data_IF_770599246301
#
_entry.id   IF_770599246301
#
_cell.length_a   1.000
_cell.length_b   1.000
_cell.length_c   1.000
_cell.angle_alpha   90.00
_cell.angle_beta   90.00
_cell.angle_gamma   90.00
#
_symmetry.space_group_name_H-M   'P 1'
#
loop_
_entity.id
_entity.type
_entity.pdbx_description
1 polymer ?
#
# COMPACT_ATOMS: atom_id res chain seq x y z
N UNK A 1 39.66 -9.79 -61.34
CA UNK A 1 39.98 -9.03 -60.40
C UNK A 1 39.11 -8.42 -59.40
N UNK A 2 37.99 -9.31 -59.20
CA UNK A 2 36.75 -9.33 -57.97
C UNK A 2 36.62 -9.65 -57.02
N UNK A 3 37.86 -10.39 -56.35
CA UNK A 3 37.86 -11.10 -55.12
C UNK A 3 38.39 -10.37 -53.38
N UNK A 4 37.99 -8.74 -53.86
CA UNK A 4 37.89 -8.62 -52.54
C UNK A 4 37.12 -7.78 -51.81
N UNK A 5 35.77 -8.03 -52.90
CA UNK A 5 34.33 -7.02 -52.42
C UNK A 5 33.47 -8.23 -51.67
N UNK A 6 33.65 -9.32 -52.05
CA UNK A 6 33.16 -10.37 -51.90
C UNK A 6 32.76 -10.48 -50.43
N UNK A 7 34.43 -10.92 -50.29
CA UNK A 7 34.99 -11.23 -48.85
C UNK A 7 34.53 -9.90 -47.61
N UNK A 8 34.42 -8.84 -48.34
CA UNK A 8 34.08 -7.53 -47.12
C UNK A 8 32.69 -7.58 -47.08
N UNK A 9 31.76 -7.95 -48.18
CA UNK A 9 29.96 -8.05 -47.61
C UNK A 9 29.59 -9.41 -46.92
N UNK A 10 30.17 -10.61 -46.99
CA UNK A 10 30.23 -11.51 -45.82
C UNK A 10 30.56 -11.13 -44.64
N UNK A 11 31.50 -9.91 -44.28
CA UNK A 11 31.97 -10.00 -43.05
C UNK A 11 30.99 -8.85 -42.55
N UNK A 12 30.84 -8.09 -43.33
CA UNK A 12 29.59 -7.05 -43.20
C UNK A 12 28.04 -7.58 -42.59
N UNK A 13 27.89 -8.53 -43.57
CA UNK A 13 26.98 -9.55 -42.90
C UNK A 13 26.73 -10.20 -41.86
N UNK A 14 27.93 -10.89 -41.38
CA UNK A 14 28.05 -11.60 -40.17
C UNK A 14 28.06 -10.73 -38.53
N UNK A 15 28.91 -9.28 -39.24
CA UNK A 15 29.14 -8.45 -38.33
C UNK A 15 27.13 -8.14 -38.15
N UNK A 16 26.54 -7.70 -39.22
CA UNK A 16 25.23 -6.93 -39.05
C UNK A 16 24.18 -7.74 -38.44
N UNK A 17 24.53 -9.31 -38.47
CA UNK A 17 23.79 -10.56 -37.59
C UNK A 17 24.08 -10.66 -36.28
N UNK A 18 25.11 -10.19 -36.14
CA UNK A 18 25.79 -10.32 -34.98
C UNK A 18 25.46 -9.15 -33.79
N UNK A 19 25.29 -8.16 -34.86
CA UNK A 19 24.70 -6.96 -33.68
C UNK A 19 23.16 -7.03 -33.82
N UNK A 20 22.55 -7.49 -34.60
CA UNK A 20 21.15 -7.47 -34.45
C UNK A 20 20.81 -8.35 -33.35
N UNK A 21 21.41 -9.76 -33.41
CA UNK A 21 21.41 -10.68 -32.52
C UNK A 21 21.28 -10.12 -30.99
N UNK A 22 22.94 -9.29 -30.79
CA UNK A 22 22.56 -8.98 -29.43
C UNK A 22 21.56 -7.90 -29.30
N UNK A 23 21.41 -6.86 -30.00
CA UNK A 23 20.01 -6.42 -30.12
C UNK A 23 18.99 -6.71 -29.54
N UNK A 24 18.82 -8.10 -30.12
CA UNK A 24 17.40 -8.42 -29.39
C UNK A 24 17.82 -8.94 -28.50
N UNK A 25 18.52 -9.58 -27.57
CA UNK A 25 18.46 -9.52 -26.05
C UNK A 25 18.38 -8.69 -25.63
N UNK A 26 18.69 -7.68 -25.71
CA UNK A 26 18.94 -6.48 -25.17
C UNK A 26 17.38 -5.88 -24.77
N UNK A 27 16.42 -6.20 -26.15
CA UNK A 27 15.48 -5.72 -26.27
C UNK A 27 14.10 -6.84 -25.21
N UNK A 28 14.45 -8.12 -25.53
CA UNK A 28 13.98 -9.34 -25.17
C UNK A 28 14.32 -8.82 -22.96
N UNK A 29 15.43 -8.23 -22.93
CA UNK A 29 15.52 -8.27 -21.16
C UNK A 29 14.56 -6.81 -21.02
N UNK A 30 14.70 -5.67 -21.43
CA UNK A 30 14.03 -4.60 -21.40
C UNK A 30 12.61 -4.99 -21.27
N UNK A 31 12.05 -6.14 -21.95
CA UNK A 31 10.63 -6.44 -22.30
C UNK A 31 10.15 -6.81 -21.02
N UNK A 32 11.08 -8.00 -20.78
CA UNK A 32 11.05 -9.11 -19.28
C UNK A 32 10.91 -8.05 -17.78
N UNK A 33 12.04 -7.24 -18.04
CA UNK A 33 11.75 -6.01 -17.45
C UNK A 33 10.51 -5.19 -16.92
N UNK A 34 9.79 -4.69 -18.01
CA UNK A 34 8.48 -4.08 -18.13
C UNK A 34 7.82 -4.56 -17.85
N UNK A 35 7.52 -5.86 -18.69
CA UNK A 35 6.20 -6.63 -17.77
C UNK A 35 6.35 -6.76 -16.19
N UNK A 36 7.41 -7.15 -15.41
CA UNK A 36 7.62 -7.64 -14.10
C UNK A 36 7.19 -6.43 -13.27
N UNK A 37 8.10 -5.37 -13.77
CA UNK A 37 7.64 -3.79 -12.87
C UNK A 37 5.83 -3.76 -13.17
N UNK A 38 5.49 -3.80 -14.46
CA UNK A 38 3.84 -3.67 -14.80
C UNK A 38 2.63 -4.36 -13.74
N UNK A 39 3.16 -5.55 -13.61
CA UNK A 39 2.74 -6.84 -12.60
C UNK A 39 2.86 -6.38 -11.04
N UNK A 40 4.31 -5.87 -10.67
CA UNK A 40 4.70 -5.89 -9.38
C UNK A 40 3.56 -4.36 -9.05
N UNK A 41 3.61 -3.24 -9.71
CA UNK A 41 2.77 -2.00 -9.91
C UNK A 41 1.30 -1.86 -10.02
N UNK A 42 0.77 -3.48 -10.75
CA UNK A 42 -0.49 -3.28 -10.55
C UNK A 42 -0.80 -4.35 -9.00
N UNK A 43 -0.18 -5.33 -8.67
CA UNK A 43 -0.47 -5.48 -7.23
C UNK A 43 -0.63 -5.09 -5.91
N UNK A 44 0.74 -3.55 -6.27
CA UNK A 44 0.66 -3.07 -5.10
C UNK A 44 -0.47 -1.77 -5.16
N UNK A 45 -0.91 -1.34 -6.48
CA UNK A 45 -2.43 -0.52 -6.64
C UNK A 45 -3.55 -1.36 -6.54
N UNK A 46 -3.93 -2.37 -6.81
CA UNK A 46 -4.76 -3.53 -6.20
C UNK A 46 -4.67 -3.74 -4.56
N UNK A 47 -3.76 -3.77 -4.02
CA UNK A 47 -3.35 -3.80 -2.45
C UNK A 47 -3.99 -2.86 -1.94
N UNK A 48 -3.79 -1.69 -2.36
CA UNK A 48 -3.90 -0.34 -2.42
C UNK A 48 -5.41 0.27 -2.37
N UNK A 49 -5.89 -0.30 -3.26
CA UNK A 49 -7.29 -0.02 -3.18
C UNK A 49 -8.05 -1.37 -2.10
N UNK A 50 -8.06 -2.38 -1.96
CA UNK A 50 -8.32 -3.64 -1.02
C UNK A 50 -8.36 -2.81 0.65
N UNK A 51 -6.86 -2.36 0.93
CA UNK A 51 -6.64 -1.67 1.86
C UNK A 51 -8.00 -0.21 2.52
N UNK A 52 -7.73 0.64 1.16
CA UNK A 52 -8.98 1.80 1.30
C UNK A 52 -10.07 1.07 1.63
N UNK A 53 -10.49 -0.25 0.88
CA UNK A 53 -11.43 -0.78 1.06
C UNK A 53 -11.87 -1.18 2.48
N UNK A 54 -11.04 -2.12 3.05
CA UNK A 54 -11.14 -2.16 4.52
C UNK A 54 -11.00 -1.49 5.38
N UNK A 55 -10.11 -0.60 5.15
CA UNK A 55 -10.38 0.86 5.91
C UNK A 55 -11.47 1.65 6.02
N UNK A 56 -12.34 2.06 4.96
CA UNK A 56 -13.75 2.32 4.57
C UNK A 56 -14.92 1.47 4.92
N UNK A 57 -14.78 0.44 4.92
CA UNK A 57 -16.03 -0.67 5.29
C UNK A 57 -15.78 -0.44 7.23
N UNK A 58 -14.44 -0.39 7.62
CA UNK A 58 -14.42 -0.13 9.37
C UNK A 58 -14.55 0.94 9.53
N UNK A 59 -14.10 1.99 8.66
CA UNK A 59 -14.87 3.47 8.98
C UNK A 59 -15.91 3.67 9.03
N UNK A 60 -17.06 3.05 8.52
CA UNK A 60 -18.60 2.92 8.29
C UNK A 60 -19.40 2.55 9.57
N UNK A 61 -18.49 1.36 10.20
CA UNK A 61 -19.17 1.33 11.00
C UNK A 61 -19.47 2.15 11.98
N UNK A 62 -20.99 2.14 12.78
CA UNK A 62 -20.77 3.40 13.77
C UNK A 62 -20.76 2.82 15.27
N UNK A 63 -20.12 1.31 15.40
CA UNK A 63 -19.75 0.89 16.64
C UNK A 63 -18.69 0.25 16.07
N UNK A 64 -17.01 0.89 16.60
CA UNK A 64 -16.00 0.18 16.31
C UNK A 64 -15.67 -0.40 17.99
N UNK A 65 -15.77 -1.46 18.02
CA UNK A 65 -15.19 -1.66 19.14
C UNK A 65 -13.46 -1.98 19.05
N UNK A 66 -12.69 -1.37 19.90
CA UNK A 66 -11.40 -2.58 20.03
C UNK A 66 -11.17 -3.68 19.54
N UNK A 67 -10.24 -3.38 18.44
CA UNK A 67 -10.17 -5.05 18.35
C UNK A 67 -9.41 -5.55 17.18
N UNK A 68 -9.21 -6.69 16.83
CA UNK A 68 -8.25 -7.14 15.72
C UNK A 68 -9.26 -8.26 15.08
N UNK A 69 -9.35 -7.84 13.53
CA UNK A 69 -9.81 -8.75 12.79
C UNK A 69 -8.93 -9.50 11.61
N UNK A 70 -9.42 -10.87 11.01
CA UNK A 70 -8.40 -10.74 10.00
C UNK A 70 -9.34 -11.87 8.63
N UNK A 71 -8.94 -11.76 7.57
CA UNK A 71 -9.85 -12.36 6.77
C UNK A 71 -9.31 -12.45 5.42
N UNK A 72 -9.75 -13.11 3.97
CA UNK A 72 -9.20 -13.42 3.31
C UNK A 72 -10.22 -12.91 2.21
N UNK A 73 -9.96 -11.79 0.95
CA UNK A 73 -10.47 -11.69 0.07
C UNK A 73 -11.44 -12.04 -0.78
N UNK A 74 -12.89 -11.99 -1.18
CA UNK A 74 -13.49 -12.52 -2.59
C UNK A 74 -12.80 -12.69 -3.33
N UNK A 75 -13.32 -13.67 -4.22
CA UNK A 75 -12.98 -13.49 -5.62
C UNK A 75 -12.92 -12.35 -6.58
N UNK A 76 -12.14 -11.86 -7.33
CA UNK A 76 -10.97 -12.36 -7.93
C UNK A 76 -9.89 -11.87 -6.89
N UNK A 77 -9.96 -11.83 -5.69
CA UNK A 77 -8.78 -11.42 -4.63
C UNK A 77 -8.15 -12.27 -3.83
N UNK A 78 -8.31 -13.26 -4.29
CA UNK A 78 -8.17 -14.70 -3.03
C UNK A 78 -7.07 -14.41 -3.07
N UNK A 79 -5.58 -14.49 -3.61
CA UNK A 79 -4.50 -14.15 -3.72
C UNK A 79 -4.05 -12.92 -2.04
N UNK A 80 -5.04 -12.36 -2.15
CA UNK A 80 -4.73 -10.88 -1.01
C UNK A 80 -5.32 -11.42 0.38
N UNK A 81 -4.38 -11.59 1.43
CA UNK A 81 -5.59 -11.36 2.82
C UNK A 81 -4.91 -10.22 3.40
N UNK A 82 -6.32 -9.73 4.42
CA UNK A 82 -5.90 -8.58 5.24
C UNK A 82 -6.08 -8.68 6.87
N UNK A 83 -5.28 -8.20 7.44
CA UNK A 83 -5.43 -8.19 8.90
C UNK A 83 -5.96 -6.35 9.33
N UNK A 84 -6.44 -6.18 10.15
CA UNK A 84 -6.86 -5.15 11.04
C UNK A 84 -6.80 -4.79 12.11
N UNK A 85 -6.66 -3.86 12.73
CA UNK A 85 -6.25 -3.83 14.52
C UNK A 85 -6.88 -2.21 14.75
N UNK A 86 -7.39 -1.61 15.77
CA UNK A 86 -7.96 -0.80 16.03
C UNK A 86 -7.65 -0.54 17.69
N UNK A 87 -6.54 0.70 17.58
CA UNK A 87 -6.54 1.06 19.05
C UNK A 87 -6.60 2.00 19.25
N UNK A 88 -6.58 2.54 20.48
CA UNK A 88 -6.77 3.82 21.33
C UNK A 88 -5.44 4.20 21.42
N UNK A 89 -5.04 5.37 20.89
CA UNK A 89 -4.05 6.53 20.86
C UNK A 89 -4.43 7.66 21.88
N UNK A 90 -3.44 7.77 22.94
CA UNK A 90 -3.30 9.61 23.35
C UNK A 90 -3.01 10.66 22.67
N UNK A 91 -3.05 11.79 22.57
CA UNK A 91 -3.28 13.01 22.35
C UNK A 91 -2.63 13.84 23.28
N UNK A 92 -1.37 14.32 23.03
CA UNK A 92 -0.75 14.80 24.06
C UNK A 92 -1.41 16.75 24.34
N UNK A 93 -1.93 17.38 25.11
CA UNK A 93 -2.19 18.36 25.02
C UNK A 93 -1.57 19.37 24.42
N UNK A 94 -2.09 20.67 23.18
CA UNK A 94 -1.30 21.28 22.39
C UNK A 94 -0.76 22.39 23.31
N UNK A 95 0.23 22.77 23.20
CA UNK A 95 0.61 24.13 24.43
C UNK A 95 0.15 25.23 23.88
N UNK A 96 -0.19 25.48 22.61
CA UNK A 96 -0.92 26.55 22.17
C UNK A 96 -2.21 26.72 23.02
N UNK A 97 -2.77 25.48 24.01
CA UNK A 97 -4.27 26.25 24.51
C UNK A 97 -4.59 26.79 25.84
N UNK A 98 -2.82 26.95 26.29
CA UNK A 98 -2.80 27.84 27.18
C UNK A 98 -2.60 29.52 26.60
N UNK A 99 -2.62 29.75 25.68
CA UNK A 99 -2.40 30.95 25.02
C UNK A 99 -4.11 31.12 24.47
N UNK A 100 -5.12 30.59 24.91
CA UNK A 100 -6.38 31.14 24.05
C UNK A 100 -6.86 31.84 25.19
N UNK A 101 -8.23 33.39 24.51
CA UNK A 101 -8.78 33.51 25.43
C UNK A 101 -9.91 32.73 26.88
N UNK A 102 -9.74 33.34 28.39
CA UNK A 102 -10.46 32.53 29.15
C UNK A 102 -11.66 31.93 29.02
N UNK A 103 -12.98 32.28 27.96
CA UNK A 103 -13.76 31.29 27.11
C UNK A 103 -13.72 30.83 26.34
N UNK A 104 -12.60 31.01 25.37
CA UNK A 104 -12.34 29.87 24.41
C UNK A 104 -11.24 28.57 25.07
N UNK A 105 -10.95 28.91 26.08
CA UNK A 105 -9.98 27.90 26.93
C UNK A 105 -10.91 26.84 27.82
N UNK A 106 -11.73 27.65 28.35
CA UNK A 106 -12.89 27.03 29.39
C UNK A 106 -13.53 25.72 28.47
N UNK A 107 -14.24 26.50 27.10
CA UNK A 107 -14.68 25.25 25.38
C UNK A 107 -14.09 24.56 25.52
N UNK A 108 -12.58 24.91 25.18
CA UNK A 108 -11.47 23.47 24.93
C UNK A 108 -11.64 22.60 26.20
N UNK A 109 -11.04 22.95 27.26
CA UNK A 109 -11.01 21.79 28.56
C UNK A 109 -12.09 21.21 28.47
N UNK A 110 -13.39 21.82 28.25
CA UNK A 110 -14.84 20.86 28.43
C UNK A 110 -14.93 19.90 27.49
N UNK A 111 -14.53 20.41 26.26
CA UNK A 111 -14.61 19.70 25.20
C UNK A 111 -13.57 18.44 24.69
N UNK A 112 -12.51 18.43 25.23
CA UNK A 112 -11.56 17.92 24.62
C UNK A 112 -11.13 16.53 24.96
N UNK A 113 -11.05 15.40 24.32
CA UNK A 113 -10.89 14.38 23.99
C UNK A 113 -9.39 13.86 23.66
N UNK A 114 -8.72 13.24 25.26
CA UNK A 114 -7.42 13.03 25.36
C UNK A 114 -6.93 12.07 24.34
N UNK A 115 -7.92 11.08 23.43
CA UNK A 115 -7.51 9.86 22.74
C UNK A 115 -8.56 10.18 21.42
N UNK A 116 -7.65 9.24 20.70
CA UNK A 116 -7.85 8.89 19.09
C UNK A 116 -7.76 7.81 19.09
N UNK A 117 -8.72 7.02 17.95
CA UNK A 117 -9.05 5.86 17.61
C UNK A 117 -7.92 5.87 16.17
N UNK A 118 -6.71 4.60 16.49
CA UNK A 118 -5.99 4.19 15.16
C UNK A 118 -6.02 2.71 14.51
N UNK A 119 -6.91 3.20 13.21
CA UNK A 119 -6.94 2.02 12.64
C UNK A 119 -5.92 1.62 11.36
N UNK A 120 -5.38 0.42 11.86
CA UNK A 120 -3.97 -0.07 11.42
C UNK A 120 -4.91 -1.25 10.31
N UNK A 121 -4.34 -1.18 9.16
CA UNK A 121 -4.44 -2.26 7.85
C UNK A 121 -3.72 -2.40 7.16
N UNK A 122 -3.51 -4.33 7.27
CA UNK A 122 -2.44 -4.54 6.69
C UNK A 122 -2.59 -5.47 5.25
N UNK A 123 -2.48 -5.75 4.38
CA UNK A 123 -2.78 -6.42 3.43
C UNK A 123 -1.69 -6.84 2.85
N UNK A 124 -1.59 -8.18 2.46
CA UNK A 124 -0.25 -9.69 2.54
C UNK A 124 -0.62 -9.99 1.43
N UNK A 125 -0.04 -10.42 0.62
CA UNK A 125 0.48 -11.18 -0.81
C UNK A 125 1.41 -11.91 -1.21
N UNK A 126 0.99 -13.03 -1.98
CA UNK A 126 2.68 -13.44 -2.10
C UNK A 126 3.07 -13.62 -3.88
N UNK A 127 3.65 -13.22 -4.61
CA UNK A 127 3.93 -13.04 -6.00
C UNK A 127 5.45 -14.19 -6.05
N UNK A 128 5.65 -14.95 -7.07
CA UNK A 128 6.66 -15.53 -7.28
C UNK A 128 7.78 -16.45 -6.31
N UNK A 129 6.72 -16.68 -5.19
CA UNK A 129 7.68 -17.01 -3.66
C UNK A 129 8.14 -16.35 -3.13
N UNK A 130 7.92 -15.03 -3.07
CA UNK A 130 8.50 -13.80 -2.09
C UNK A 130 6.79 -13.36 -1.55
N UNK A 131 6.70 -12.73 -0.21
CA UNK A 131 5.69 -12.20 0.41
C UNK A 131 5.81 -10.66 0.62
N UNK A 132 4.50 -10.29 0.28
CA UNK A 132 4.46 -8.84 0.32
C UNK A 132 3.41 -7.92 1.04
N UNK A 133 3.83 -7.13 1.49
CA UNK A 133 2.37 -6.25 2.21
C UNK A 133 2.59 -4.52 1.87
N UNK A 134 1.12 -4.32 2.66
CA UNK A 134 1.18 -3.15 2.27
C UNK A 134 0.41 -2.42 3.53
N UNK A 135 0.71 -1.57 3.85
CA UNK A 135 0.05 -1.24 5.44
C UNK A 135 -0.22 0.59 4.87
N UNK A 136 -1.52 0.78 6.29
CA UNK A 136 -2.31 1.87 6.11
C UNK A 136 -2.61 2.24 7.67
N UNK A 137 -2.72 3.33 7.69
CA UNK A 137 -3.09 4.03 9.31
C UNK A 137 -3.67 5.01 9.49
N UNK A 138 -4.63 5.25 10.15
CA UNK A 138 -5.71 6.23 9.42
C UNK A 138 -6.03 6.50 10.99
N UNK A 139 -6.62 7.75 11.26
CA UNK A 139 -7.05 8.00 12.61
C UNK A 139 -8.51 8.18 12.17
N UNK A 140 -9.42 7.70 13.57
CA UNK A 140 -10.59 7.64 13.62
C UNK A 140 -11.04 8.75 14.99
N UNK A 141 -12.78 8.69 14.41
CA UNK A 141 -13.10 9.93 15.25
C UNK A 141 -13.39 9.50 17.06
N UNK A 142 -12.81 10.26 17.54
CA UNK A 142 -13.45 9.71 19.38
C UNK A 142 -14.57 8.91 19.38
N UNK A 143 -15.37 9.89 18.52
CA UNK A 143 -16.97 9.39 18.78
C UNK A 143 -17.69 8.01 18.94
N UNK A 144 -16.58 7.42 17.61
CA UNK A 144 -16.95 6.14 17.24
C UNK A 144 -16.52 5.15 17.80
N UNK A 145 -15.61 5.46 18.73
CA UNK A 145 -15.01 4.09 19.97
C UNK A 145 -15.73 4.01 21.16
N UNK A 146 -16.56 2.65 21.32
CA UNK A 146 -17.01 2.51 22.23
C UNK A 146 -16.42 1.38 23.01
N UNK A 147 -16.39 1.19 24.29
CA UNK A 147 -15.42 0.24 25.46
C UNK A 147 -15.72 -1.09 25.08
N UNK A 148 -14.73 -2.18 25.25
CA UNK A 148 -15.51 -3.75 25.14
C UNK A 148 -15.93 -3.98 26.63
N UNK A 149 -16.84 -5.40 26.03
CA UNK A 149 -17.65 -5.87 27.30
C UNK A 149 -16.88 -6.35 28.65
N UNK A 150 -17.19 -5.52 29.61
CA UNK A 150 -16.99 -5.63 31.05
C UNK A 150 -17.27 -5.23 32.44
N UNK A 151 -18.17 -4.42 32.11
CA UNK A 151 -18.99 -3.63 33.32
C UNK A 151 -20.77 -4.32 33.08
N UNK A 152 -21.03 -4.87 33.95
CA UNK A 152 -22.67 -5.12 34.19
C UNK A 152 -22.31 -5.51 35.60
#
# INVERSE_FOLDING_TARGET
MYRRKTGYIFVETVVAMGVLSLSTLVIQGALRQAILTRAQAQDYTTARFLLEQVAGEQALLFQQPEGSGSGQFPPPYEAYAYEWEIERVDIPLPERAASLPPEARQHFEDNFLDYMGMLRVRVTWQRGGAEFEARGETLLRPDLIWLPEGEL
#
